data_IF_320863399926
#
_entry.id   IF_320863399926
#
_cell.length_a   1.000
_cell.length_b   1.000
_cell.length_c   1.000
_cell.angle_alpha   90.00
_cell.angle_beta   90.00
_cell.angle_gamma   90.00
#
_symmetry.space_group_name_H-M   'P 1'
#
loop_
_entity.id
_entity.type
_entity.pdbx_description
1 polymer ?
#
# COMPACT_ATOMS: atom_id res chain seq x y z
N UNK A 1 -2.07 -22.38 0.63
CA UNK A 1 -0.57 -23.05 -0.05
C UNK A 1 0.48 -23.57 0.68
N UNK A 2 1.66 -25.03 -0.13
CA UNK A 2 2.61 -25.38 1.02
C UNK A 2 3.51 -24.75 0.05
N UNK A 3 4.66 -25.20 1.29
CA UNK A 3 5.90 -24.72 0.89
C UNK A 3 6.42 -26.17 0.07
N UNK A 4 7.94 -25.92 -0.40
CA UNK A 4 8.55 -27.26 -1.17
C UNK A 4 8.90 -28.28 -0.32
N UNK A 5 8.25 -28.42 1.21
CA UNK A 5 8.68 -29.11 1.91
C UNK A 5 7.03 -29.69 2.52
N UNK A 6 6.04 -29.22 1.65
CA UNK A 6 4.55 -29.57 2.07
C UNK A 6 3.91 -29.16 3.52
N UNK A 7 4.52 -28.31 3.94
CA UNK A 7 4.20 -27.79 5.50
C UNK A 7 3.58 -25.86 4.66
N UNK A 8 2.54 -25.67 5.55
CA UNK A 8 1.86 -24.53 5.03
C UNK A 8 2.67 -23.60 5.66
N UNK A 9 2.52 -22.63 4.40
CA UNK A 9 3.22 -21.08 4.40
C UNK A 9 2.24 -20.18 4.86
N UNK A 10 3.58 -19.74 6.23
CA UNK A 10 2.61 -18.42 7.27
C UNK A 10 1.43 -17.84 6.22
N UNK A 11 0.63 -17.47 7.52
CA UNK A 11 -0.46 -16.99 6.80
C UNK A 11 -0.31 -15.18 6.61
N UNK A 12 1.56 -14.90 7.29
CA UNK A 12 1.83 -13.63 6.93
C UNK A 12 2.49 -13.95 5.66
N UNK A 13 2.80 -15.02 5.02
CA UNK A 13 3.43 -15.01 3.63
C UNK A 13 3.09 -15.44 2.17
N UNK A 14 1.36 -15.39 2.34
CA UNK A 14 0.40 -15.57 1.41
C UNK A 14 -0.05 -14.38 0.92
N UNK A 15 0.46 -14.46 0.06
CA UNK A 15 -0.62 -13.67 -1.12
C UNK A 15 -1.97 -13.28 -1.04
N UNK A 16 -2.36 -12.21 -0.85
CA UNK A 16 -3.79 -11.88 -0.22
C UNK A 16 -4.73 -12.45 0.86
N UNK A 17 -5.81 -11.56 1.46
CA UNK A 17 -6.16 -12.47 2.25
C UNK A 17 -7.12 -13.13 2.00
N UNK A 18 -7.37 -14.18 0.84
CA UNK A 18 -8.29 -14.92 0.61
C UNK A 18 -9.69 -14.90 1.38
N UNK A 19 -10.21 -13.10 0.94
CA UNK A 19 -11.36 -13.18 1.47
C UNK A 19 -11.92 -11.64 0.54
N UNK A 20 -13.43 -11.90 0.38
CA UNK A 20 -13.73 -10.24 -0.51
C UNK A 20 -13.88 -9.61 0.29
N UNK A 21 -13.13 -8.33 0.49
CA UNK A 21 -12.72 -7.03 1.80
C UNK A 21 -13.77 -5.84 1.05
N UNK A 22 -14.84 -5.04 1.49
CA UNK A 22 -15.37 -3.99 0.81
C UNK A 22 -14.19 -3.10 1.33
N UNK A 23 -13.57 -2.36 0.59
CA UNK A 23 -12.60 -1.43 0.26
C UNK A 23 -14.22 0.43 -0.28
N UNK A 24 -13.84 1.32 0.79
CA UNK A 24 -14.28 2.75 0.70
C UNK A 24 -13.28 3.69 0.52
N UNK A 25 -13.44 4.33 -0.08
CA UNK A 25 -12.50 5.76 -0.66
C UNK A 25 -12.92 7.14 -0.71
N UNK A 26 -12.33 8.06 -0.35
CA UNK A 26 -12.73 9.32 -0.34
C UNK A 26 -10.77 9.86 -1.01
N UNK A 27 -11.54 10.55 -2.12
CA UNK A 27 -9.66 11.15 -2.81
C UNK A 27 -9.97 12.88 -3.74
N UNK A 28 -9.47 13.74 -3.28
CA UNK A 28 -9.64 14.81 -3.77
C UNK A 28 -7.73 15.24 -4.54
N UNK A 29 -7.84 15.73 -5.27
CA UNK A 29 -6.57 16.21 -6.17
C UNK A 29 -7.30 18.51 -6.96
N UNK A 30 -5.83 18.75 -6.70
CA UNK A 30 -6.29 19.72 -7.23
C UNK A 30 -4.86 20.70 -7.62
N UNK A 31 -5.19 21.11 -8.62
CA UNK A 31 -3.79 21.75 -9.67
C UNK A 31 -3.38 23.10 -9.38
N UNK A 32 -1.97 23.06 -8.18
CA UNK A 32 -1.54 24.27 -7.79
C UNK A 32 -0.37 24.82 -9.03
N UNK A 33 -0.42 25.14 -10.17
CA UNK A 33 0.62 25.23 -11.25
C UNK A 33 1.15 24.46 -11.65
N UNK A 34 2.67 24.10 -11.60
CA UNK A 34 3.24 22.98 -12.15
C UNK A 34 3.33 21.96 -11.69
N UNK A 35 2.51 21.96 -10.30
CA UNK A 35 2.24 20.63 -8.99
C UNK A 35 1.15 20.14 -8.98
N UNK A 36 0.05 19.28 -8.48
CA UNK A 36 -0.81 18.35 -8.52
C UNK A 36 -0.60 18.24 -7.13
N UNK A 37 -1.47 19.04 -6.22
CA UNK A 37 -1.77 18.16 -4.83
C UNK A 37 -2.34 17.49 -4.89
N UNK A 38 -2.47 16.26 -4.13
CA UNK A 38 -3.84 15.48 -3.56
C UNK A 38 -3.81 14.36 -2.61
N UNK A 39 -4.70 14.39 -2.42
CA UNK A 39 -4.93 13.34 -0.80
C UNK A 39 -6.04 12.59 -0.54
N UNK A 40 -6.18 11.91 0.23
CA UNK A 40 -6.77 10.21 0.39
C UNK A 40 -7.07 9.89 1.34
N UNK A 41 -8.66 9.30 1.87
CA UNK A 41 -8.39 8.34 2.83
C UNK A 41 -8.91 6.71 2.37
N UNK A 42 -8.74 5.88 2.96
CA UNK A 42 -9.38 4.76 1.96
C UNK A 42 -9.18 3.91 3.20
N UNK A 43 -10.17 2.85 3.17
CA UNK A 43 -10.43 1.82 4.68
C UNK A 43 -10.60 0.22 3.86
N UNK A 44 -10.23 -0.71 4.31
CA UNK A 44 -10.36 -2.12 3.61
C UNK A 44 -11.23 -2.65 5.62
N UNK A 45 -12.40 -3.09 4.92
CA UNK A 45 -13.45 -3.88 6.54
C UNK A 45 -12.88 -5.17 5.62
N UNK A 46 -12.50 -5.90 6.72
CA UNK A 46 -12.40 -7.41 6.94
C UNK A 46 -13.45 -7.93 7.03
N UNK A 47 -14.05 -8.86 5.83
CA UNK A 47 -15.83 -9.48 5.67
C UNK A 47 -15.73 -10.88 6.33
N UNK A 48 -14.64 -10.91 7.18
CA UNK A 48 -14.58 -12.63 7.79
C UNK A 48 -13.23 -13.19 7.57
N UNK A 49 -13.13 -14.78 8.13
CA UNK A 49 -11.97 -15.52 8.30
C UNK A 49 -12.08 -16.21 6.79
N UNK A 50 -10.82 -16.31 6.96
CA UNK A 50 -10.29 -17.08 5.00
C UNK A 50 -10.58 -18.25 5.28
N UNK A 51 -10.24 -19.76 4.48
CA UNK A 51 -10.65 -20.95 4.07
C UNK A 51 -9.68 -21.67 5.29
N UNK A 52 -8.75 -20.70 6.54
CA UNK A 52 -7.73 -21.57 7.68
C UNK A 52 -8.32 -20.78 8.70
N UNK A 53 -9.23 -20.26 8.64
CA UNK A 53 -9.73 -19.86 10.26
C UNK A 53 -8.87 -18.40 10.32
N UNK A 54 -8.57 -17.80 9.56
CA UNK A 54 -7.47 -16.12 9.80
C UNK A 54 -8.20 -14.93 9.48
N UNK A 55 -8.38 -13.85 10.21
CA UNK A 55 -9.18 -12.63 9.57
C UNK A 55 -8.33 -11.75 9.93
N UNK A 56 -7.64 -11.21 8.88
CA UNK A 56 -7.02 -9.87 9.01
C UNK A 56 -7.52 -8.66 9.21
N UNK A 57 -7.34 -7.86 10.32
CA UNK A 57 -8.04 -6.83 10.84
C UNK A 57 -8.36 -5.54 9.49
N UNK A 58 -9.11 -4.73 10.09
CA UNK A 58 -9.23 -3.63 9.24
C UNK A 58 -8.25 -2.84 9.06
N UNK A 59 -8.28 -1.73 7.41
CA UNK A 59 -7.00 -0.81 7.38
C UNK A 59 -7.54 0.29 6.86
N UNK A 60 -7.08 1.68 7.94
CA UNK A 60 -7.22 2.87 7.44
C UNK A 60 -5.79 3.33 7.06
N UNK A 61 -5.80 3.96 5.23
CA UNK A 61 -5.10 4.40 5.28
C UNK A 61 -5.16 5.78 4.57
N UNK A 62 -3.98 6.39 5.09
CA UNK A 62 -4.40 8.47 4.52
C UNK A 62 -3.26 8.40 3.92
N UNK A 63 -3.11 9.24 2.45
CA UNK A 63 -2.27 9.72 1.85
C UNK A 63 -2.30 10.83 1.61
N UNK A 64 -0.97 11.62 1.02
CA UNK A 64 -1.15 12.81 1.01
C UNK A 64 0.15 13.09 -0.30
N UNK A 65 -0.31 13.45 -1.35
CA UNK A 65 0.57 13.45 -2.25
C UNK A 65 1.47 15.60 -2.82
N UNK A 66 2.84 15.75 -3.41
CA UNK A 66 2.59 16.64 -3.96
C UNK A 66 3.58 16.59 -5.23
N UNK A 67 2.89 15.68 -6.76
CA UNK A 67 3.59 15.78 -7.76
C UNK A 67 3.85 16.83 -8.87
N UNK A 68 4.94 17.12 -8.84
CA UNK A 68 5.26 18.27 -10.45
C UNK A 68 5.59 17.22 -12.00
N UNK A 69 4.21 17.95 -12.87
CA UNK A 69 4.04 17.02 -13.57
C UNK A 69 4.33 17.98 -15.03
N UNK A 70 4.88 19.43 -14.79
CA UNK A 70 5.04 20.24 -16.08
C UNK A 70 5.72 20.06 -16.99
N UNK A 71 7.09 19.18 -16.74
CA UNK A 71 8.15 19.11 -17.63
C UNK A 71 7.51 17.68 -18.66
N UNK A 72 8.10 17.92 -19.53
CA UNK A 72 7.41 17.08 -20.86
C UNK A 72 8.31 15.90 -20.99
N UNK A 73 9.51 15.61 -20.13
CA UNK A 73 10.45 14.45 -19.93
C UNK A 73 10.31 13.83 -18.97
N UNK A 74 10.06 14.66 -17.59
CA UNK A 74 10.26 14.42 -16.42
C UNK A 74 9.12 14.66 -15.25
N UNK A 75 8.28 13.84 -14.20
CA UNK A 75 7.88 13.77 -13.26
C UNK A 75 8.14 13.15 -12.36
N UNK A 76 7.23 14.04 -11.29
CA UNK A 76 8.32 13.32 -9.58
C UNK A 76 7.28 13.59 -8.57
N UNK A 77 7.76 13.46 -7.52
CA UNK A 77 6.32 13.96 -6.33
C UNK A 77 7.11 13.33 -4.80
N UNK A 78 6.85 13.90 -3.78
CA UNK A 78 6.84 13.19 -2.82
C UNK A 78 5.15 13.17 -1.98
N UNK A 79 5.11 12.19 -1.78
CA UNK A 79 4.17 10.85 -1.05
C UNK A 79 4.38 11.27 0.79
N UNK A 80 3.27 11.57 1.48
CA UNK A 80 3.41 10.72 3.15
C UNK A 80 2.15 10.19 2.77
N UNK A 81 2.32 8.62 3.61
CA UNK A 81 1.68 7.75 3.73
C UNK A 81 0.76 7.56 5.72
N UNK A 82 -0.06 7.17 5.84
CA UNK A 82 -0.15 6.91 7.18
C UNK A 82 -0.82 5.58 6.86
N UNK A 83 -0.67 4.61 7.54
CA UNK A 83 -1.08 3.11 7.07
C UNK A 83 -1.71 2.79 8.85
N UNK A 84 -3.06 2.49 8.96
CA UNK A 84 -3.49 2.56 10.85
C UNK A 84 -3.91 0.75 10.22
N UNK A 85 -3.66 -0.25 10.88
CA UNK A 85 -4.16 -1.96 11.06
C UNK A 85 -4.49 -2.13 12.47
N UNK A 86 -5.69 -2.70 12.11
CA UNK A 86 -5.90 -2.96 13.88
C UNK A 86 -5.13 -4.58 13.66
N UNK A 87 -5.76 -5.39 14.59
CA UNK A 87 -4.99 -6.95 15.15
C UNK A 87 -5.81 -7.99 14.34
N UNK A 88 -5.09 -8.80 13.75
CA UNK A 88 -5.95 -9.87 13.06
C UNK A 88 -6.12 -11.14 13.84
N UNK A 89 -7.05 -11.99 14.26
CA UNK A 89 -7.64 -12.88 14.21
C UNK A 89 -7.68 -14.36 13.45
N UNK A 90 -7.66 -15.02 15.04
CA UNK A 90 -7.51 -16.70 14.57
C UNK A 90 -8.21 -17.58 15.13
N UNK A 91 -8.77 -18.38 14.88
CA UNK A 91 -9.71 -19.83 15.30
C UNK A 91 -10.70 -18.98 16.30
N UNK A 92 -11.71 -17.89 15.57
CA UNK A 92 -12.77 -17.92 16.15
C UNK A 92 -12.59 -16.79 17.23
N UNK A 93 -11.60 -15.86 17.01
CA UNK A 93 -11.63 -14.37 17.94
C UNK A 93 -10.08 -14.13 18.61
N UNK A 94 -9.51 -15.44 18.17
CA UNK A 94 -8.35 -15.38 19.10
C UNK A 94 -7.49 -14.31 18.89
N UNK A 95 -7.17 -13.37 19.20
CA UNK A 95 -6.20 -11.98 18.95
C UNK A 95 -4.47 -12.63 18.54
N UNK A 96 -4.30 -12.36 17.55
CA UNK A 96 -2.99 -12.60 16.97
C UNK A 96 -2.51 -11.56 17.88
N UNK A 97 -1.27 -11.23 18.33
CA UNK A 97 -0.38 -10.36 19.05
C UNK A 97 0.82 -9.48 18.20
N UNK A 98 1.14 -10.50 17.39
CA UNK A 98 1.75 -9.97 16.79
C UNK A 98 1.54 -9.19 15.05
N UNK A 99 0.47 -8.86 15.11
CA UNK A 99 -0.52 -8.11 13.99
C UNK A 99 -0.56 -6.58 14.56
N UNK A 100 -0.93 -5.66 13.31
CA UNK A 100 -1.75 -4.52 13.76
C UNK A 100 -0.39 -4.06 13.52
N UNK A 101 -0.71 -2.30 13.97
CA UNK A 101 0.52 -1.06 14.38
C UNK A 101 -0.08 -0.11 13.22
N UNK A 102 0.99 1.20 13.76
CA UNK A 102 0.41 2.31 13.19
C UNK A 102 2.17 2.36 12.80
N UNK A 103 1.57 2.86 11.11
CA UNK A 103 2.99 3.44 10.39
C UNK A 103 2.64 5.00 9.56
N UNK A 104 3.70 5.21 9.18
CA UNK A 104 4.17 6.70 8.69
C UNK A 104 5.16 6.57 7.40
N UNK A 105 5.06 6.79 6.19
CA UNK A 105 6.21 6.43 5.26
C UNK A 105 6.13 7.96 4.62
N UNK A 106 7.01 8.30 3.99
CA UNK A 106 7.53 9.17 3.31
C UNK A 106 7.88 8.41 2.10
N UNK A 107 7.16 8.41 0.90
CA UNK A 107 7.78 8.03 -0.49
C UNK A 107 8.06 9.02 -1.76
N UNK A 108 9.22 8.83 -2.17
CA UNK A 108 9.70 9.71 -3.30
C UNK A 108 9.55 9.27 -4.24
N UNK A 109 8.88 9.97 -5.37
CA UNK A 109 8.40 9.35 -6.79
C UNK A 109 9.30 9.92 -8.04
N UNK A 110 10.04 9.24 -9.02
CA UNK A 110 10.11 10.10 -10.13
C UNK A 110 10.17 9.22 -11.59
N UNK A 111 9.32 9.79 -12.51
CA UNK A 111 9.08 9.04 -13.29
C UNK A 111 9.51 9.84 -14.61
N UNK A 112 9.63 9.34 -15.93
CA UNK A 112 10.16 9.89 -17.24
C UNK A 112 8.92 9.38 -18.36
N UNK A 113 8.89 10.12 -19.43
CA UNK A 113 7.93 9.79 -20.04
C UNK A 113 8.69 9.76 -21.25
N UNK A 114 8.68 8.24 -21.63
CA UNK A 114 10.00 7.92 -22.46
C UNK A 114 9.17 8.22 -24.10
N UNK A 115 7.98 7.92 -24.39
CA UNK A 115 7.39 8.53 -25.18
C UNK A 115 5.90 8.87 -25.03
N UNK A 116 5.27 9.47 -25.96
CA UNK A 116 3.30 9.69 -25.86
C UNK A 116 2.63 8.94 -25.15
N UNK A 117 3.10 7.92 -25.72
CA UNK A 117 2.15 6.45 -24.97
C UNK A 117 2.76 5.49 -23.81
N UNK A 118 4.08 6.21 -23.64
CA UNK A 118 4.38 5.32 -22.36
C UNK A 118 5.28 6.32 -21.46
N UNK A 119 4.87 5.86 -19.83
CA UNK A 119 6.07 6.32 -18.81
C UNK A 119 6.51 5.10 -18.04
N UNK A 120 7.48 5.46 -17.14
CA UNK A 120 8.06 4.88 -16.51
C UNK A 120 8.03 5.44 -15.58
N UNK A 121 8.03 4.45 -13.75
CA UNK A 121 7.70 5.60 -12.79
C UNK A 121 8.71 4.37 -11.99
N UNK A 122 9.59 4.88 -10.62
CA UNK A 122 10.27 4.42 -9.93
C UNK A 122 9.81 5.10 -8.71
N UNK A 123 9.24 4.66 -7.07
CA UNK A 123 8.83 5.16 -6.71
C UNK A 123 10.31 4.48 -5.36
N UNK A 124 10.23 4.90 -4.19
CA UNK A 124 10.94 4.80 -2.87
C UNK A 124 10.20 5.44 -1.88
N UNK A 125 9.68 3.79 -0.89
CA UNK A 125 8.99 4.39 0.11
C UNK A 125 10.14 4.34 1.69
N UNK A 126 9.89 4.99 2.26
CA UNK A 126 10.99 4.77 3.38
C UNK A 126 9.91 4.82 4.81
N UNK A 127 9.66 3.80 5.82
CA UNK A 127 9.20 3.94 6.90
C UNK A 127 9.88 5.54 7.93
N UNK A 128 8.97 6.30 8.17
CA UNK A 128 9.51 7.35 9.02
C UNK A 128 9.21 7.00 10.94
N UNK A 129 7.80 6.71 10.71
CA UNK A 129 7.61 5.88 12.40
C UNK A 129 6.79 4.58 11.75
N UNK A 130 7.36 3.29 12.63
CA UNK A 130 6.49 2.29 13.13
C UNK A 130 6.55 1.88 14.43
N UNK A 131 4.98 1.83 14.84
CA UNK A 131 4.96 1.34 16.04
C UNK A 131 3.65 0.17 15.21
N UNK A 132 4.46 -1.06 15.19
CA UNK A 132 4.22 -2.27 14.86
C UNK A 132 3.90 -2.64 16.69
N UNK A 133 3.23 -3.68 16.93
CA UNK A 133 2.67 -4.17 17.88
C UNK A 133 3.89 -5.05 18.97
N UNK A 134 4.15 -6.57 18.18
CA UNK A 134 4.69 -7.27 19.19
C UNK A 134 6.30 -7.29 17.71
N UNK A 135 6.20 -8.55 17.61
CA UNK A 135 7.59 -8.73 16.56
C UNK A 135 6.85 -8.96 15.08
N UNK A 136 7.06 -7.89 14.13
CA UNK A 136 6.58 -8.04 12.90
C UNK A 136 7.43 -7.73 11.93
N UNK A 137 7.88 -8.25 11.09
CA UNK A 137 8.68 -8.80 9.82
C UNK A 137 8.38 -7.45 8.69
N UNK A 138 8.89 -6.44 8.67
CA UNK A 138 8.70 -5.23 7.85
C UNK A 138 10.37 -4.72 7.32
N UNK A 139 9.87 -4.70 6.11
CA UNK A 139 11.14 -4.11 5.12
C UNK A 139 11.42 -2.84 5.87
N UNK A 140 12.76 -2.22 5.52
CA UNK A 140 13.28 -1.15 5.64
C UNK A 140 13.06 0.16 4.80
N UNK A 141 12.42 -0.33 3.65
CA UNK A 141 12.00 0.56 2.28
C UNK A 141 11.65 -0.54 1.84
N UNK A 142 11.23 0.26 0.49
CA UNK A 142 10.35 -0.32 -0.62
C UNK A 142 10.33 0.10 -1.93
N UNK A 143 10.66 -0.29 -3.03
CA UNK A 143 11.05 0.15 -4.14
C UNK A 143 10.40 -0.72 -5.30
N UNK A 144 9.48 0.35 -5.73
CA UNK A 144 8.45 0.01 -6.77
C UNK A 144 8.84 0.38 -8.16
N UNK A 145 8.68 -0.69 -9.54
CA UNK A 145 8.96 0.02 -10.69
C UNK A 145 7.29 0.03 -11.22
N UNK A 146 6.82 1.05 -12.04
CA UNK A 146 5.72 0.96 -12.81
C UNK A 146 6.00 1.38 -13.98
N UNK A 147 5.04 1.10 -14.97
CA UNK A 147 5.11 1.60 -16.48
C UNK A 147 3.74 1.82 -16.75
N UNK A 148 3.21 2.83 -17.78
CA UNK A 148 1.73 3.23 -17.50
C UNK A 148 1.72 2.71 -19.38
N UNK A 149 1.25 2.35 -20.03
CA UNK A 149 1.19 2.26 -21.19
C UNK A 149 0.12 2.65 -21.76
N UNK A 150 -0.38 4.14 -22.44
CA UNK A 150 -1.76 4.48 -23.27
C UNK A 150 -1.93 3.66 -24.60
N UNK A 151 -3.05 2.89 -24.50
CA UNK A 151 -3.38 2.04 -25.94
C UNK A 151 -4.39 3.59 -26.56
N UNK A 152 -4.15 4.46 -26.86
CA UNK A 152 -4.41 5.67 -28.09
C UNK A 152 -4.32 4.45 -29.59
N UNK A 153 -5.85 4.62 -29.87
CA UNK A 153 -5.75 5.21 -31.30
C UNK A 153 -5.27 6.26 -32.01
#
# INVERSE_FOLDING_TARGET
KTDEFGERISDNLQVGTGTVDPVLSIYTSRDIRQFVASGGIFTRISNGENIYGYQYGNELQSLINLDYIENSLLFGGIQLSHLLTTRDYYEYGKVSRDRGGDSIFLTGKLGTRATNKLDFEMTIQVPLYQNLNESQLTSPFIIQFGSLYRFSS
#
